data_IF_497644889803
#
_entry.id   IF_497644889803
#
_cell.length_a   1.000
_cell.length_b   1.000
_cell.length_c   1.000
_cell.angle_alpha   90.00
_cell.angle_beta   90.00
_cell.angle_gamma   90.00
#
_symmetry.space_group_name_H-M   'P 1'
#
loop_
_entity.id
_entity.type
_entity.pdbx_description
1 polymer ?
#
# COMPACT_ATOMS: atom_id res chain seq x y z
N UNK A 1 -21.42 22.80 17.12
CA UNK A 1 -19.77 22.83 18.29
C UNK A 1 -18.90 21.91 17.10
N UNK A 2 -18.06 22.53 16.43
CA UNK A 2 -16.64 21.63 16.16
C UNK A 2 -16.16 21.07 16.55
N UNK A 3 -15.98 19.72 17.01
CA UNK A 3 -15.41 18.70 17.82
C UNK A 3 -14.05 19.39 17.64
N UNK A 4 -13.03 19.84 18.62
CA UNK A 4 -11.74 19.46 18.38
C UNK A 4 -11.07 17.98 18.24
N UNK A 5 -10.18 17.72 17.42
CA UNK A 5 -10.02 16.44 16.86
C UNK A 5 -8.94 16.32 18.24
N UNK A 6 -8.63 15.16 18.81
CA UNK A 6 -8.08 14.25 19.78
C UNK A 6 -6.69 14.52 19.25
N UNK A 7 -5.44 14.68 20.24
CA UNK A 7 -4.03 14.76 19.69
C UNK A 7 -3.61 13.54 18.95
N UNK A 8 -4.34 11.91 19.20
CA UNK A 8 -3.75 10.79 18.92
C UNK A 8 -4.42 10.53 17.82
N UNK A 9 -5.48 11.24 17.75
CA UNK A 9 -6.38 11.24 16.07
C UNK A 9 -5.90 11.94 15.10
N UNK A 10 -5.77 13.07 15.59
CA UNK A 10 -4.67 14.10 14.31
C UNK A 10 -3.64 13.31 14.07
N UNK A 11 -2.62 12.89 14.96
CA UNK A 11 -1.62 11.86 14.77
C UNK A 11 -1.92 11.01 13.82
N UNK A 12 -2.98 10.02 13.87
CA UNK A 12 -3.44 8.91 13.54
C UNK A 12 -3.93 9.54 11.85
N UNK A 13 -4.39 10.62 11.77
CA UNK A 13 -5.17 10.93 10.49
C UNK A 13 -3.59 11.02 9.55
N UNK A 14 -2.41 12.29 10.33
CA UNK A 14 -1.25 12.46 9.94
C UNK A 14 -0.28 11.19 9.67
N UNK A 15 -0.58 10.25 9.89
CA UNK A 15 0.42 8.67 9.62
C UNK A 15 -0.44 8.14 8.33
N UNK A 16 -2.17 8.55 8.26
CA UNK A 16 -2.52 7.93 7.17
C UNK A 16 -2.19 8.32 5.92
N UNK A 17 -1.95 10.03 6.22
CA UNK A 17 -1.22 10.65 4.87
C UNK A 17 -0.31 10.24 4.47
N UNK A 18 0.99 10.01 5.38
CA UNK A 18 2.36 9.38 5.38
C UNK A 18 2.19 8.44 4.74
N UNK A 19 1.48 7.11 5.11
CA UNK A 19 1.19 5.88 4.49
C UNK A 19 1.07 5.72 2.61
N UNK A 20 -0.44 6.84 2.54
CA UNK A 20 -0.51 7.13 1.11
C UNK A 20 0.13 7.25 0.73
N UNK A 21 1.08 8.84 0.90
CA UNK A 21 1.99 9.57 0.21
C UNK A 21 3.43 8.26 -0.32
N UNK A 22 4.02 7.50 0.85
CA UNK A 22 4.96 6.80 0.53
C UNK A 22 4.16 5.65 -0.09
N UNK A 23 3.30 5.03 0.07
CA UNK A 23 2.41 4.23 -0.97
C UNK A 23 2.67 4.58 -2.59
N UNK A 24 2.60 5.48 -2.60
CA UNK A 24 1.98 6.36 -3.70
C UNK A 24 4.05 6.21 -4.73
N UNK A 25 4.27 6.87 -3.65
CA UNK A 25 6.01 7.01 -4.09
C UNK A 25 6.56 5.64 -4.10
N UNK A 26 6.31 4.54 -3.72
CA UNK A 26 6.87 3.37 -3.87
C UNK A 26 6.44 2.73 -5.22
N UNK A 27 4.79 2.93 -5.24
CA UNK A 27 4.39 2.35 -6.34
C UNK A 27 4.46 3.16 -7.33
N UNK A 28 5.15 4.41 -7.64
CA UNK A 28 4.74 4.90 -9.10
C UNK A 28 5.29 4.19 -10.33
N UNK A 29 6.43 3.61 -10.26
CA UNK A 29 6.81 2.75 -11.28
C UNK A 29 6.01 1.31 -11.82
N UNK A 30 5.41 1.21 -10.91
CA UNK A 30 4.25 -0.01 -11.06
C UNK A 30 3.13 0.78 -11.72
N UNK A 31 2.85 2.08 -11.03
CA UNK A 31 1.60 2.58 -11.97
C UNK A 31 1.46 3.12 -13.14
N UNK A 32 2.79 3.73 -13.65
CA UNK A 32 3.19 3.98 -14.59
C UNK A 32 3.31 2.76 -16.21
N UNK A 33 4.03 1.90 -15.52
CA UNK A 33 3.27 0.45 -16.23
C UNK A 33 1.93 -0.01 -16.40
N UNK A 34 1.10 0.11 -15.43
CA UNK A 34 -0.54 0.36 -15.48
C UNK A 34 -0.32 1.04 -16.86
N UNK A 35 -0.53 2.36 -16.40
CA UNK A 35 -1.07 3.13 -18.07
C UNK A 35 -0.35 3.05 -18.79
N UNK A 36 0.79 2.41 -19.14
CA UNK A 36 1.28 2.07 -20.44
C UNK A 36 0.77 0.79 -20.97
N UNK A 37 0.47 -0.29 -20.27
CA UNK A 37 -0.13 -1.40 -20.38
C UNK A 37 -1.82 -0.95 -20.97
N UNK A 38 -2.51 0.15 -20.05
CA UNK A 38 -4.23 0.09 -20.48
C UNK A 38 -3.86 1.10 -22.03
N UNK A 39 -2.72 2.08 -22.01
CA UNK A 39 -3.13 3.37 -23.11
C UNK A 39 -2.22 2.79 -24.05
N UNK A 40 -1.54 2.61 -24.12
CA UNK A 40 -0.41 1.55 -25.20
C UNK A 40 0.59 0.27 -24.84
N UNK A 41 -0.70 -1.08 -25.23
CA UNK A 41 -0.43 -1.65 -24.66
C UNK A 41 0.74 -2.69 -25.71
N UNK A 42 0.66 -2.12 -26.96
CA UNK A 42 1.64 -2.52 -28.44
C UNK A 42 2.83 -2.04 -28.13
N UNK A 43 3.25 -0.51 -27.19
CA UNK A 43 4.73 -0.04 -26.89
C UNK A 43 5.03 -0.27 -25.61
N UNK A 44 6.24 -0.56 -25.59
CA UNK A 44 7.35 -0.33 -24.71
C UNK A 44 8.57 1.13 -24.57
N UNK A 45 7.68 1.32 -23.37
CA UNK A 45 8.33 2.76 -23.19
C UNK A 45 9.60 2.29 -22.35
N UNK A 46 11.06 2.47 -23.27
CA UNK A 46 12.49 2.27 -22.89
C UNK A 46 12.87 2.90 -21.60
N UNK A 47 12.47 4.40 -21.37
CA UNK A 47 12.71 5.32 -20.22
C UNK A 47 11.94 4.50 -19.00
N UNK A 48 10.83 4.08 -18.81
CA UNK A 48 10.02 3.49 -18.04
C UNK A 48 10.64 1.96 -18.02
N UNK A 49 11.39 1.17 -18.70
CA UNK A 49 12.13 0.19 -18.35
C UNK A 49 12.81 0.49 -17.87
N UNK A 50 13.52 1.57 -18.12
CA UNK A 50 15.29 1.80 -17.21
C UNK A 50 15.22 2.50 -15.83
N UNK A 51 13.99 3.24 -15.74
CA UNK A 51 13.35 3.25 -14.42
C UNK A 51 13.24 2.53 -13.33
N UNK A 52 12.33 1.47 -14.27
CA UNK A 52 12.48 0.29 -12.98
C UNK A 52 13.37 -0.53 -12.54
N UNK A 53 14.65 -0.76 -13.14
CA UNK A 53 15.65 -0.99 -12.62
C UNK A 53 16.00 -0.18 -11.23
N UNK A 54 16.29 1.09 -11.32
CA UNK A 54 16.80 1.70 -10.15
C UNK A 54 15.85 2.48 -8.83
N UNK A 55 14.73 2.33 -9.50
CA UNK A 55 13.55 2.11 -8.49
C UNK A 55 13.15 0.73 -8.04
N UNK A 56 13.67 -0.80 -7.67
CA UNK A 56 13.21 -1.41 -7.25
C UNK A 56 13.62 -0.98 -5.02
N UNK A 57 14.67 -0.26 -5.64
CA UNK A 57 14.90 0.24 -3.54
C UNK A 57 13.87 1.03 -3.15
N UNK A 58 13.22 1.92 -3.81
CA UNK A 58 12.34 2.52 -3.53
C UNK A 58 10.75 2.00 -3.54
N UNK A 59 10.85 1.33 -3.90
CA UNK A 59 9.60 0.56 -4.00
C UNK A 59 9.62 -0.25 -2.74
N UNK A 60 11.06 -0.76 -2.72
CA UNK A 60 10.81 -2.15 -1.18
C UNK A 60 11.20 -0.84 -0.23
N UNK A 61 11.58 -0.56 0.15
CA UNK A 61 12.13 0.14 1.26
C UNK A 61 10.49 1.32 1.41
N UNK A 62 9.86 1.74 0.04
CA UNK A 62 8.81 2.76 0.67
C UNK A 62 7.34 1.84 0.57
N UNK A 63 7.43 0.90 0.41
CA UNK A 63 5.95 -0.19 0.64
C UNK A 63 6.54 -0.67 2.26
N UNK A 64 7.81 -0.96 2.74
CA UNK A 64 7.60 -1.20 3.86
C UNK A 64 7.75 -0.19 4.91
N UNK A 65 8.01 0.92 4.31
CA UNK A 65 7.40 2.28 5.28
C UNK A 65 6.21 2.63 5.30
N UNK A 66 5.72 2.76 4.51
CA UNK A 66 4.34 2.80 4.10
C UNK A 66 3.47 1.83 5.00
N UNK A 67 4.09 0.86 4.80
CA UNK A 67 2.86 -0.48 6.06
C UNK A 67 3.11 -0.03 7.69
N UNK A 68 4.64 -0.17 7.91
CA UNK A 68 4.47 0.38 9.21
C UNK A 68 3.62 1.90 9.29
N UNK A 69 3.81 2.99 8.92
CA UNK A 69 2.48 4.22 8.92
C UNK A 69 1.08 3.93 8.91
N UNK A 70 1.06 2.75 8.28
CA UNK A 70 -0.76 2.26 7.64
C UNK A 70 -0.72 1.50 8.82
N UNK A 71 0.29 0.79 9.77
CA UNK A 71 -0.30 0.00 10.95
C UNK A 71 0.16 0.87 12.16
N UNK A 72 0.49 2.05 12.10
CA UNK A 72 0.51 2.93 13.51
C UNK A 72 -1.16 3.47 13.40
N UNK A 73 -1.24 4.15 11.76
CA UNK A 73 -2.17 4.61 11.79
C UNK A 73 -3.61 3.72 11.79
N UNK A 74 -3.82 2.80 11.42
CA UNK A 74 -4.73 1.40 11.95
C UNK A 74 -4.69 1.33 13.69
N UNK A 75 -3.62 1.48 14.38
CA UNK A 75 -3.86 1.39 15.34
C UNK A 75 -4.30 2.75 16.50
N UNK A 76 -3.88 3.62 15.96
CA UNK A 76 -4.22 4.93 16.54
C UNK A 76 -5.88 5.24 16.29
N UNK A 77 -6.00 4.52 15.14
CA UNK A 77 -7.50 4.90 14.69
C UNK A 77 -8.89 4.04 14.66
N UNK A 78 -8.44 2.36 15.77
CA UNK A 78 -8.72 1.28 16.38
C UNK A 78 -10.24 1.43 16.31
N UNK A 79 -10.54 2.63 16.91
CA UNK A 79 -12.24 3.15 17.14
C UNK A 79 -12.83 3.02 15.70
N UNK A 80 -12.35 3.31 15.34
CA UNK A 80 -13.09 3.99 13.69
C UNK A 80 -12.68 2.90 12.86
N UNK A 81 -11.68 1.59 12.96
CA UNK A 81 -11.24 0.71 12.12
C UNK A 81 -12.77 -0.70 12.20
N UNK A 82 -12.57 -0.68 10.66
CA UNK A 82 -13.59 -2.06 10.43
C UNK A 82 -12.34 -3.13 9.96
N UNK A 83 -13.46 -4.30 9.92
CA UNK A 83 -12.92 -5.54 9.57
C UNK A 83 -12.32 -5.21 8.26
N UNK A 84 -12.50 -4.50 7.35
CA UNK A 84 -11.96 -4.23 5.91
C UNK A 84 -10.49 -3.52 6.28
N UNK A 85 -10.31 -2.45 7.07
CA UNK A 85 -9.04 -2.02 7.75
C UNK A 85 -7.92 -3.09 8.24
N UNK A 86 -8.34 -3.88 8.63
CA UNK A 86 -7.80 -5.10 9.23
C UNK A 86 -7.16 -5.82 8.14
N UNK A 87 -8.27 -6.43 7.76
CA UNK A 87 -8.00 -7.10 6.14
C UNK A 87 -6.55 -6.78 5.43
N UNK A 88 -7.31 -5.18 4.93
CA UNK A 88 -6.29 -4.59 4.19
C UNK A 88 -4.76 -4.63 4.72
N UNK A 89 -4.81 -4.25 6.22
CA UNK A 89 -3.59 -4.45 6.88
C UNK A 89 -2.65 -5.85 6.83
N UNK A 90 -3.55 -6.85 6.86
CA UNK A 90 -2.99 -8.16 6.95
C UNK A 90 -2.72 -8.54 5.41
N UNK A 91 -3.37 -8.24 4.22
CA UNK A 91 -2.65 -8.07 3.15
C UNK A 91 -1.15 -7.48 2.20
N UNK A 92 -1.49 -6.14 2.87
CA UNK A 92 -0.04 -5.32 2.90
C UNK A 92 0.93 -6.12 3.63
N UNK A 93 0.65 -6.58 4.99
CA UNK A 93 1.88 -7.01 5.75
C UNK A 93 2.39 -8.48 4.84
N UNK A 94 1.60 -9.34 4.81
CA UNK A 94 1.41 -10.56 3.49
C UNK A 94 2.71 -10.23 2.01
N UNK A 95 2.30 -8.80 1.31
CA UNK A 95 3.22 -8.16 0.39
C UNK A 95 4.32 -7.81 1.07
N UNK A 96 4.71 -7.27 1.96
CA UNK A 96 6.06 -7.13 2.49
C UNK A 96 6.52 -8.07 2.68
N UNK A 97 5.83 -9.02 3.51
CA UNK A 97 6.70 -10.31 3.43
C UNK A 97 7.43 -11.00 2.49
N UNK A 98 6.40 -11.29 1.59
CA UNK A 98 6.55 -12.40 0.44
C UNK A 98 7.46 -11.31 -0.19
N UNK A 99 7.74 -9.84 -0.62
CA UNK A 99 8.38 -9.24 -1.17
C UNK A 99 10.21 -9.40 -0.57
N UNK A 100 10.30 -8.99 1.11
CA UNK A 100 11.11 -9.34 1.55
C UNK A 100 12.07 -10.90 1.57
N UNK A 101 11.01 -11.81 1.35
CA UNK A 101 11.25 -13.41 1.56
C UNK A 101 11.92 -13.76 0.30
N UNK A 102 11.34 -13.34 -0.62
CA UNK A 102 11.76 -13.32 -1.88
C UNK A 102 13.45 -12.40 -2.72
N UNK A 103 13.46 -11.30 -2.02
CA UNK A 103 14.69 -10.78 -1.70
C UNK A 103 16.08 -11.64 -0.83
N UNK A 104 15.40 -11.51 0.55
CA UNK A 104 16.76 -11.83 1.32
C UNK A 104 16.68 -13.28 1.79
N UNK A 105 15.63 -14.36 1.51
CA UNK A 105 15.83 -15.64 1.80
C UNK A 105 16.85 -16.52 0.70
N UNK A 106 17.64 -17.56 1.40
CA UNK A 106 17.75 -18.35 0.21
C UNK A 106 17.27 -19.77 -0.39
N UNK A 107 15.95 -19.58 0.12
CA UNK A 107 15.19 -20.85 -0.32
C UNK A 107 14.52 -20.95 -1.54
N UNK A 108 15.26 -21.36 -2.72
CA UNK A 108 14.53 -21.61 -4.02
C UNK A 108 13.07 -22.11 -3.96
N UNK A 109 12.92 -23.35 -3.27
CA UNK A 109 11.69 -24.09 -3.18
C UNK A 109 10.50 -22.95 -2.76
N UNK A 110 10.71 -22.16 -1.45
CA UNK A 110 10.01 -21.35 -1.06
C UNK A 110 9.94 -19.92 -1.98
N UNK A 111 10.96 -19.69 -2.31
CA UNK A 111 10.34 -18.31 -3.37
C UNK A 111 9.79 -19.24 -4.76
N UNK A 112 9.75 -19.75 -5.09
CA UNK A 112 8.99 -20.50 -6.10
C UNK A 112 7.82 -20.61 -5.93
N UNK A 113 7.38 -21.28 -4.87
CA UNK A 113 5.80 -21.28 -3.85
C UNK A 113 5.42 -19.79 -4.21
N UNK A 114 6.21 -19.03 -3.69
CA UNK A 114 5.38 -17.81 -3.31
C UNK A 114 5.31 -16.90 -4.47
N UNK A 115 6.20 -17.18 -5.24
CA UNK A 115 6.19 -15.92 -6.70
C UNK A 115 4.98 -16.17 -7.26
N UNK A 116 4.66 -17.62 -7.23
CA UNK A 116 3.12 -17.80 -8.01
C UNK A 116 1.91 -17.05 -7.43
N UNK A 117 1.90 -16.63 -6.30
CA UNK A 117 1.29 -15.51 -5.10
C UNK A 117 1.28 -14.47 -4.97
N UNK A 118 2.34 -13.60 -5.59
CA UNK A 118 2.89 -12.96 -5.10
C UNK A 118 3.25 -11.75 -5.95
N UNK A 119 3.30 -11.83 -6.82
CA UNK A 119 4.03 -10.76 -8.35
C UNK A 119 3.08 -10.43 -9.25
N UNK A 120 1.65 -10.70 -9.09
CA UNK A 120 0.62 -10.37 -9.99
C UNK A 120 0.04 -8.78 -9.84
N UNK A 121 -0.03 -7.82 -11.48
CA UNK A 121 -0.53 -6.48 -11.43
C UNK A 121 -2.31 -6.70 -10.23
N UNK A 122 -3.20 -8.09 -9.97
CA UNK A 122 -4.12 -7.69 -9.43
C UNK A 122 -4.22 -7.51 -8.30
N UNK A 123 -3.03 -7.38 -7.07
CA UNK A 123 -2.21 -7.85 -6.26
C UNK A 123 -2.59 -5.92 -5.88
N UNK A 124 -1.81 -5.62 -6.93
CA UNK A 124 -2.09 -3.78 -6.37
C UNK A 124 -3.32 -3.23 -6.68
N UNK A 125 -4.47 -3.87 -7.55
CA UNK A 125 -5.36 -3.65 -7.64
C UNK A 125 -6.26 -3.92 -6.53
N UNK A 126 -5.85 -5.18 -6.11
CA UNK A 126 -6.60 -5.79 -4.80
C UNK A 126 -6.47 -5.16 -3.82
N UNK A 127 -5.19 -4.42 -3.32
CA UNK A 127 -5.01 -3.58 -2.25
C UNK A 127 -5.80 -1.92 -2.81
N UNK A 128 -5.88 -1.38 -3.69
CA UNK A 128 -6.53 -0.06 -4.09
C UNK A 128 -8.05 -0.23 -3.92
N UNK A 129 -8.54 -1.62 -4.66
CA UNK A 129 -10.40 -2.05 -4.21
C UNK A 129 -10.42 -1.76 -2.54
N UNK A 130 -9.30 -2.56 -1.87
CA UNK A 130 -9.58 -2.60 -0.20
C UNK A 130 -9.58 -1.72 0.49
N UNK A 131 -8.38 -0.38 0.22
CA UNK A 131 -8.16 0.64 0.51
C UNK A 131 -9.05 1.66 0.42
N UNK A 132 -9.89 1.63 -0.62
CA UNK A 132 -10.98 2.15 -1.23
C UNK A 132 -12.30 1.67 0.11
N UNK A 133 -12.43 0.74 -0.02
CA UNK A 133 -13.59 0.09 0.69
C UNK A 133 -13.54 0.24 2.01
N UNK A 134 -12.32 -0.07 2.77
CA UNK A 134 -11.56 0.14 4.22
C UNK A 134 -12.00 1.97 4.70
N UNK A 135 -11.68 2.71 3.73
CA UNK A 135 -12.10 4.02 4.22
C UNK A 135 -13.39 4.15 3.86
N UNK A 136 -14.07 4.07 3.32
CA UNK A 136 -15.65 4.18 2.87
C UNK A 136 -16.32 3.42 4.21
N UNK A 137 -16.00 2.46 4.86
CA UNK A 137 -16.48 1.70 5.72
C UNK A 137 -16.16 2.66 7.00
N UNK A 138 -15.20 2.96 7.13
CA UNK A 138 -14.92 3.58 8.23
C UNK A 138 -15.44 4.92 8.66
N UNK A 139 -15.73 5.93 7.05
CA UNK A 139 -16.30 7.11 6.98
C UNK A 139 -17.23 7.73 7.95
N UNK A 140 -18.40 6.33 7.87
CA UNK A 140 -19.27 6.10 8.60
C UNK A 140 -19.82 5.95 9.93
N UNK A 141 -18.34 5.89 10.69
CA UNK A 141 -17.97 5.91 12.17
C UNK A 141 -17.72 7.05 12.31
N UNK A 142 -17.14 7.76 11.57
CA UNK A 142 -15.72 8.97 11.83
C UNK A 142 -16.59 10.27 12.18
N UNK A 143 -16.50 10.93 13.68
CA UNK A 143 -17.45 12.10 13.55
C UNK A 143 -16.72 13.27 13.32
N UNK A 144 -15.45 13.65 13.06
CA UNK A 144 -14.76 14.44 12.99
C UNK A 144 -14.88 15.66 11.70
N UNK A 145 -14.31 16.42 11.02
CA UNK A 145 -15.09 16.78 9.59
C UNK A 145 -13.57 16.47 9.07
N UNK A 146 -13.87 16.01 8.08
CA UNK A 146 -12.84 15.94 6.74
C UNK A 146 -12.18 17.50 6.33
N UNK A 147 -11.04 17.78 6.84
CA UNK A 147 -10.38 19.26 6.54
C UNK A 147 -10.49 18.96 4.83
#
# INVERSE_FOLDING_TARGET
>A
MTQEIPANISLGLTMGGVAGALFLIANLCVLLHLINQLVAPKTQWKWLDKMRNSWHYVHYAGNAAAFIAALVHGILMLQYATVFNWVLIAVMAWMVFAGFTMRFTKAPQFKKTLRMFHAKWYLFVIVLALLIIAHIASLGSFPYPLG
#
